data_IF_372407409351
#
_entry.id   IF_372407409351
#
_cell.length_a   1.000
_cell.length_b   1.000
_cell.length_c   1.000
_cell.angle_alpha   90.00
_cell.angle_beta   90.00
_cell.angle_gamma   90.00
#
_symmetry.space_group_name_H-M   'P 1'
#
loop_
_entity.id
_entity.type
_entity.pdbx_description
1 polymer ?
#
# COMPACT_ATOMS: atom_id res chain seq x y z
N UNK A 1 14.70 -10.50 -15.87
CA UNK A 1 13.09 -9.55 -16.44
C UNK A 1 12.20 -10.60 -14.92
N UNK A 2 11.49 -9.44 -15.41
CA UNK A 2 10.53 -9.21 -14.20
C UNK A 2 9.19 -9.53 -14.80
N UNK A 3 8.10 -9.72 -13.94
CA UNK A 3 6.90 -10.08 -14.10
C UNK A 3 5.64 -8.66 -13.60
N UNK A 4 5.41 -7.97 -14.72
CA UNK A 4 4.51 -6.81 -13.88
C UNK A 4 2.78 -7.47 -13.55
N UNK A 5 2.80 -6.87 -12.11
CA UNK A 5 1.56 -7.61 -11.51
C UNK A 5 0.84 -6.34 -11.69
N UNK A 6 -0.60 -6.99 -10.96
CA UNK A 6 -1.63 -5.68 -11.25
C UNK A 6 -1.37 -4.47 -10.02
N UNK A 7 -0.87 -4.44 -9.34
CA UNK A 7 0.11 -3.49 -8.23
C UNK A 7 1.42 -2.09 -9.40
N UNK A 8 1.79 -2.86 -9.85
CA UNK A 8 2.66 -2.48 -10.81
C UNK A 8 2.24 -1.44 -11.91
N UNK A 9 1.22 -1.99 -12.47
CA UNK A 9 0.28 -1.04 -13.77
C UNK A 9 -0.30 0.17 -13.01
N UNK A 10 -1.34 -0.55 -11.78
CA UNK A 10 -1.81 0.47 -10.98
C UNK A 10 -1.10 1.89 -10.15
N UNK A 11 0.19 1.48 -9.79
CA UNK A 11 1.28 2.75 -9.45
C UNK A 11 2.31 3.43 -10.78
N UNK A 12 1.73 2.43 -11.56
CA UNK A 12 2.17 2.92 -13.27
C UNK A 12 1.11 4.30 -13.51
N UNK A 13 -0.17 4.12 -13.94
CA UNK A 13 -1.32 4.73 -14.06
C UNK A 13 -1.19 5.85 -13.28
N UNK A 14 -0.89 5.91 -11.39
CA UNK A 14 -1.19 6.84 -10.91
C UNK A 14 0.07 7.12 -10.88
N UNK A 15 1.24 6.97 -11.13
CA UNK A 15 2.48 7.84 -11.67
C UNK A 15 3.04 8.57 -12.70
N UNK A 16 1.51 7.92 -13.84
CA UNK A 16 1.36 9.15 -15.05
C UNK A 16 0.54 10.32 -14.55
N UNK A 17 -0.76 9.93 -13.77
CA UNK A 17 -1.88 10.36 -13.53
C UNK A 17 -0.79 11.92 -12.52
N UNK A 18 -0.16 11.95 -11.34
CA UNK A 18 0.53 13.05 -11.11
C UNK A 18 1.54 13.41 -11.86
N UNK A 19 1.90 13.19 -12.85
CA UNK A 19 2.75 13.83 -13.91
C UNK A 19 2.11 15.03 -14.93
N UNK A 20 0.99 14.66 -15.07
CA UNK A 20 -0.15 15.41 -16.06
C UNK A 20 -0.63 14.72 -16.87
N UNK A 21 -1.03 13.59 -16.22
CA UNK A 21 -1.79 12.77 -16.92
C UNK A 21 -1.36 11.99 -18.63
N UNK A 22 -0.54 12.64 -18.90
CA UNK A 22 0.24 11.90 -20.19
C UNK A 22 1.57 10.96 -20.52
N UNK A 23 1.10 9.65 -20.77
CA UNK A 23 2.27 8.76 -20.86
C UNK A 23 2.91 9.34 -21.65
N UNK A 24 3.23 9.92 -23.03
CA UNK A 24 4.80 10.52 -23.70
C UNK A 24 5.45 11.75 -22.55
N UNK A 25 4.65 12.34 -22.20
CA UNK A 25 5.74 13.09 -20.83
C UNK A 25 6.00 12.40 -19.92
N UNK A 26 5.44 11.37 -19.28
CA UNK A 26 5.93 10.30 -18.12
C UNK A 26 7.35 9.62 -18.65
N UNK A 27 6.59 9.18 -20.33
CA UNK A 27 8.42 8.26 -21.35
C UNK A 27 9.07 9.10 -21.31
N UNK A 28 9.06 10.55 -22.07
CA UNK A 28 10.00 11.15 -22.29
C UNK A 28 10.93 11.44 -20.51
N UNK A 29 10.42 11.78 -19.71
CA UNK A 29 10.97 11.82 -18.17
C UNK A 29 11.75 10.59 -17.73
N UNK A 30 11.34 9.55 -18.00
CA UNK A 30 11.78 8.60 -17.76
C UNK A 30 12.68 7.54 -18.20
N UNK A 31 12.85 8.52 -19.31
CA UNK A 31 13.98 8.10 -21.11
C UNK A 31 13.38 6.66 -21.37
N UNK A 32 12.36 6.83 -21.72
CA UNK A 32 11.46 5.78 -22.06
C UNK A 32 10.82 5.95 -23.62
N UNK A 33 10.96 5.22 -24.29
CA UNK A 33 10.05 5.31 -25.65
C UNK A 33 8.25 5.09 -25.16
N UNK A 34 7.39 5.66 -25.64
CA UNK A 34 6.01 5.66 -25.07
C UNK A 34 5.33 4.72 -25.59
N UNK A 35 5.79 3.84 -26.41
CA UNK A 35 5.37 2.32 -27.36
C UNK A 35 5.61 1.33 -25.80
N UNK A 36 6.72 1.70 -25.09
CA UNK A 36 6.75 0.44 -23.99
C UNK A 36 5.96 1.20 -22.86
N UNK A 37 5.86 2.35 -22.71
CA UNK A 37 4.57 2.70 -21.33
C UNK A 37 3.44 2.13 -21.84
N UNK A 38 2.72 2.15 -22.98
CA UNK A 38 1.19 1.65 -23.49
C UNK A 38 1.51 0.48 -23.86
N UNK A 39 2.28 -0.04 -23.97
CA UNK A 39 2.88 -1.67 -24.05
C UNK A 39 2.54 -2.12 -22.36
N UNK A 40 2.78 -1.70 -21.30
CA UNK A 40 2.74 -1.96 -19.86
C UNK A 40 1.30 -1.93 -19.54
N UNK A 41 0.77 -0.72 -20.00
CA UNK A 41 -0.59 -0.41 -19.26
C UNK A 41 -1.64 -1.21 -20.25
N UNK A 42 -1.24 -1.79 -21.09
CA UNK A 42 -2.60 -2.59 -22.11
C UNK A 42 -2.92 -3.82 -21.72
N UNK A 43 -1.44 -3.88 -20.85
CA UNK A 43 -1.07 -5.50 -20.42
C UNK A 43 -0.68 -6.54 -21.75
N UNK A 44 -0.69 -5.87 -23.26
CA UNK A 44 -0.09 -6.79 -24.27
C UNK A 44 1.37 -7.58 -23.77
N UNK A 45 2.34 -6.95 -22.93
CA UNK A 45 3.22 -8.11 -22.57
C UNK A 45 3.13 -7.44 -21.09
N UNK A 46 3.12 -8.80 -20.01
CA UNK A 46 3.40 -9.04 -18.76
C UNK A 46 4.82 -9.02 -18.08
N UNK A 47 5.84 -8.76 -19.41
CA UNK A 47 7.27 -8.94 -18.39
C UNK A 47 8.20 -8.13 -19.36
N UNK A 48 8.72 -7.59 -18.32
CA UNK A 48 9.85 -6.04 -18.46
C UNK A 48 11.35 -6.59 -18.30
N UNK A 49 12.12 -6.33 -19.05
CA UNK A 49 13.34 -6.62 -19.16
C UNK A 49 13.99 -6.15 -17.65
N UNK A 50 14.82 -6.73 -17.51
CA UNK A 50 15.59 -6.20 -15.92
C UNK A 50 16.37 -4.68 -16.06
N UNK A 51 16.53 -4.29 -17.08
CA UNK A 51 17.24 -2.65 -17.33
C UNK A 51 16.35 -1.95 -17.61
N UNK A 52 15.16 -2.35 -18.34
CA UNK A 52 14.01 -1.00 -18.13
C UNK A 52 13.02 -1.42 -17.11
N UNK A 53 13.19 -2.26 -16.20
CA UNK A 53 12.67 -1.94 -14.82
C UNK A 53 13.53 -0.87 -13.67
N UNK A 54 14.88 -1.60 -14.07
CA UNK A 54 15.40 -0.35 -13.12
C UNK A 54 15.64 0.78 -13.36
N UNK A 55 15.09 1.42 -14.54
CA UNK A 55 14.67 2.47 -15.07
C UNK A 55 13.44 3.27 -14.69
N UNK A 56 12.29 1.95 -14.98
CA UNK A 56 10.96 2.64 -14.42
C UNK A 56 10.43 2.36 -12.64
N UNK A 57 11.47 1.64 -11.92
CA UNK A 57 10.86 1.19 -10.92
C UNK A 57 11.13 2.29 -9.60
N UNK A 58 12.28 2.94 -9.86
CA UNK A 58 12.20 4.52 -8.91
C UNK A 58 11.07 5.68 -9.07
N UNK A 59 10.56 5.42 -10.24
CA UNK A 59 9.08 6.25 -10.94
C UNK A 59 8.06 6.13 -10.21
N UNK A 60 7.92 4.37 -10.53
CA UNK A 60 6.78 3.63 -9.39
C UNK A 60 6.42 3.49 -8.19
N UNK A 61 7.68 3.24 -7.51
CA UNK A 61 8.01 3.20 -5.84
C UNK A 61 7.31 3.78 -5.03
N UNK A 62 7.75 5.29 -5.28
CA UNK A 62 6.48 6.03 -4.45
C UNK A 62 4.98 5.81 -4.61
N UNK A 63 4.40 4.94 -5.72
CA UNK A 63 3.03 4.84 -5.77
C UNK A 63 2.77 2.74 -5.62
N UNK A 64 3.85 2.12 -5.06
CA UNK A 64 3.42 0.95 -4.93
C UNK A 64 2.97 0.67 -3.71
N UNK A 65 1.98 0.18 -3.73
CA UNK A 65 1.51 -0.15 -2.28
C UNK A 65 2.17 -1.13 -1.51
N UNK A 66 2.48 -0.66 -0.55
CA UNK A 66 3.57 -1.97 0.39
C UNK A 66 2.64 -3.02 0.42
N UNK A 67 3.24 -4.39 -0.05
CA UNK A 67 2.74 -5.49 0.07
C UNK A 67 2.89 -5.93 1.26
N UNK A 68 1.45 -5.92 1.68
CA UNK A 68 1.04 -6.17 3.29
C UNK A 68 1.80 -7.53 3.72
N UNK A 69 1.97 -8.81 2.91
CA UNK A 69 1.66 -9.89 2.90
C UNK A 69 3.39 -10.11 3.26
N UNK A 70 4.34 -9.16 2.26
CA UNK A 70 5.87 -8.69 2.46
C UNK A 70 6.19 -8.59 4.18
N UNK A 71 5.47 -7.69 4.26
CA UNK A 71 5.56 -6.54 5.51
C UNK A 71 5.31 -7.45 6.91
N UNK A 72 4.23 -8.72 6.62
CA UNK A 72 3.94 -9.72 7.75
C UNK A 72 5.32 -10.73 7.77
N UNK A 73 5.88 -10.95 6.51
CA UNK A 73 7.22 -11.83 6.88
C UNK A 73 8.08 -11.80 7.66
N UNK A 74 8.42 -10.34 7.77
CA UNK A 74 9.83 -9.88 7.86
C UNK A 74 9.74 -8.97 9.08
N UNK A 75 8.69 -9.72 9.89
CA UNK A 75 8.58 -8.89 11.42
C UNK A 75 9.97 -8.46 11.89
N UNK A 76 10.21 -7.78 12.56
CA UNK A 76 11.09 -6.91 13.11
C UNK A 76 11.09 -5.54 13.02
N UNK A 77 11.03 -4.80 11.93
CA UNK A 77 11.26 -3.46 12.12
C UNK A 77 9.86 -2.97 11.39
N UNK A 78 8.97 -3.31 10.78
CA UNK A 78 7.52 -3.19 9.72
C UNK A 78 6.57 -2.28 10.87
N UNK A 79 6.67 -1.76 11.82
CA UNK A 79 5.83 -1.10 12.97
C UNK A 79 5.49 0.44 12.09
N UNK A 80 6.97 0.90 11.62
CA UNK A 80 7.36 2.52 11.88
C UNK A 80 7.15 3.13 10.67
N UNK A 81 7.05 2.28 9.79
CA UNK A 81 6.69 3.46 7.78
C UNK A 81 5.11 3.33 7.33
N UNK A 82 4.50 2.02 7.77
CA UNK A 82 3.19 2.24 6.94
C UNK A 82 2.19 3.28 8.20
N UNK A 83 2.12 3.05 9.45
CA UNK A 83 1.46 3.51 10.68
C UNK A 83 1.96 4.99 10.69
N UNK A 84 2.93 5.09 10.33
CA UNK A 84 3.40 6.72 10.50
C UNK A 84 3.28 7.59 9.11
N UNK A 85 2.53 6.70 7.81
CA UNK A 85 1.62 7.37 6.64
C UNK A 85 0.30 7.62 6.74
N UNK A 86 -0.19 6.36 7.27
CA UNK A 86 -1.45 6.54 7.87
C UNK A 86 -1.69 7.63 8.96
N UNK A 87 -1.27 7.98 9.69
CA UNK A 87 -1.03 8.90 11.27
C UNK A 87 -0.30 9.85 10.06
N UNK A 88 0.24 10.35 9.40
CA UNK A 88 0.28 12.01 8.61
C UNK A 88 -0.94 12.51 7.97
N UNK A 89 -1.55 10.81 7.16
CA UNK A 89 -3.14 11.46 6.31
C UNK A 89 -4.30 11.36 7.23
N UNK A 90 -4.33 10.84 8.44
CA UNK A 90 -5.19 11.30 9.60
C UNK A 90 -4.94 12.23 9.78
N UNK A 91 -5.33 14.12 9.61
CA UNK A 91 -5.62 15.12 9.99
C UNK A 91 -5.73 15.14 11.61
N UNK A 92 -5.35 16.04 12.35
CA UNK A 92 -5.42 15.60 13.80
C UNK A 92 -6.85 15.78 14.15
N UNK A 93 -7.94 16.10 13.85
CA UNK A 93 -8.96 15.70 14.15
C UNK A 93 -9.93 14.20 13.69
N UNK A 94 -8.78 13.38 13.28
CA UNK A 94 -9.40 12.24 13.06
C UNK A 94 -9.16 10.90 13.81
N UNK A 95 -7.33 11.05 14.26
CA UNK A 95 -6.91 10.78 15.09
C UNK A 95 -7.19 10.57 16.23
N UNK A 96 -7.95 11.57 16.65
CA UNK A 96 -8.49 11.61 17.72
C UNK A 96 -10.22 10.93 18.14
N UNK A 97 -10.69 11.30 16.73
CA UNK A 97 -11.69 9.88 16.63
C UNK A 97 -11.27 8.34 16.78
N UNK A 98 -10.14 8.09 16.36
CA UNK A 98 -10.12 6.57 15.85
C UNK A 98 -9.38 6.04 17.85
N UNK A 99 -8.11 7.32 17.99
CA UNK A 99 -7.68 6.66 19.19
C UNK A 99 -8.83 6.44 20.59
N UNK A 100 -10.05 7.09 20.52
CA UNK A 100 -11.72 7.38 21.07
C UNK A 100 -11.72 5.83 21.02
N UNK A 101 -12.73 5.40 20.01
CA UNK A 101 -13.14 4.60 19.07
C UNK A 101 -12.41 3.10 19.88
N UNK A 102 -10.82 3.08 19.73
CA UNK A 102 -10.46 1.91 20.32
C UNK A 102 -10.06 2.07 22.01
N UNK A 103 -9.81 2.97 22.66
CA UNK A 103 -10.55 2.70 24.06
C UNK A 103 -11.92 2.70 24.12
N UNK A 104 -12.90 2.89 23.89
CA UNK A 104 -14.16 2.26 23.86
C UNK A 104 -14.35 0.52 23.61
N UNK A 105 -14.01 0.42 22.38
CA UNK A 105 -13.98 -1.56 22.35
C UNK A 105 -12.94 -2.10 23.58
N UNK A 106 -11.47 -1.25 23.88
CA UNK A 106 -10.77 -2.01 24.56
C UNK A 106 -11.83 -1.59 26.09
N UNK A 107 -12.50 -1.35 26.21
CA UNK A 107 -13.08 -1.60 27.73
C UNK A 107 -14.38 -2.50 27.40
N UNK A 108 -14.80 -2.40 26.30
CA UNK A 108 -15.81 -3.70 26.44
C UNK A 108 -15.28 -4.95 26.23
N UNK A 109 -14.27 -5.13 25.91
CA UNK A 109 -13.48 -6.69 26.34
C UNK A 109 -13.22 -6.85 27.28
N UNK A 110 -12.98 -5.67 28.49
CA UNK A 110 -12.80 -6.33 29.80
C UNK A 110 -13.79 -6.40 30.81
N UNK A 111 -15.20 -5.93 29.81
CA UNK A 111 -16.40 -6.20 31.13
C UNK A 111 -17.47 -7.26 30.57
N UNK A 112 -16.49 -8.31 29.42
CA UNK A 112 -17.43 -9.38 28.98
C UNK A 112 -16.95 -10.67 29.57
N UNK A 113 -15.95 -10.14 30.70
CA UNK A 113 -15.42 -11.59 31.58
C UNK A 113 -16.03 -12.01 32.76
N UNK A 114 -17.09 -11.38 33.27
CA UNK A 114 -16.96 -11.09 34.81
C UNK A 114 -18.59 -11.61 35.25
N UNK A 115 -18.87 -12.89 35.22
CA UNK A 115 -19.33 -14.24 35.46
C UNK A 115 -18.97 -15.44 35.38
N UNK A 116 -18.07 -16.06 36.57
CA UNK A 116 -18.22 -17.09 36.86
C UNK A 116 -19.64 -17.41 37.85
N UNK A 117 -20.34 -17.69 38.07
CA UNK A 117 -20.93 -18.12 39.30
C UNK A 117 -22.22 -19.31 39.05
N UNK A 118 -21.05 -20.32 39.90
CA UNK A 118 -21.42 -21.62 40.66
C UNK A 118 -23.00 -22.06 40.11
N UNK A 119 -23.42 -23.10 39.44
CA UNK A 119 -24.26 -23.82 39.69
C UNK A 119 -24.05 -25.24 40.32
N UNK A 120 -23.76 -25.45 41.92
CA UNK A 120 -23.64 -26.57 42.97
C UNK A 120 -24.89 -27.45 42.08
N UNK A 121 -23.95 -29.21 42.34
CA UNK A 121 -24.58 -30.07 42.68
C UNK A 121 -25.76 -30.08 43.49
N UNK A 122 -26.93 -30.85 43.38
CA UNK A 122 -27.21 -31.94 44.18
C UNK A 122 -28.87 -31.99 43.49
#
# INVERSE_FOLDING_TARGET
>A
MVILTTNHIDALKKAIKEMGGQQNIFAKKVGLQGSYISRYLNVTTKKISSKTWDILRPHIEPYLEPDIDECLANSKSCLTIPLMNIFERLTRENAVKVLFLAEDLLKEQENAGGQNGTHDSN
#
